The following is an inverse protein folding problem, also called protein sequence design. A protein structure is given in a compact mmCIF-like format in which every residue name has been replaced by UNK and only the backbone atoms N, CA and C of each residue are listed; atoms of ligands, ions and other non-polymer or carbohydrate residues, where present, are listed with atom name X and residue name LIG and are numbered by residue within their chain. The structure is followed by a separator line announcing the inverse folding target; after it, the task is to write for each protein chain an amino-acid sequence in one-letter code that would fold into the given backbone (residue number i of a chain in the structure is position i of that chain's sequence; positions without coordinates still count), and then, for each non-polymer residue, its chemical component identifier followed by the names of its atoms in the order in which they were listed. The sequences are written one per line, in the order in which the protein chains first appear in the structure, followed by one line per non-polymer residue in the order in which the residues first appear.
data_IF_687266725556
#
_entry.id   IF_687266725556
#
_cell.length_a   1.000
_cell.length_b   1.000
_cell.length_c   1.000
_cell.angle_alpha   90.00
_cell.angle_beta   90.00
_cell.angle_gamma   90.00
#
_symmetry.space_group_name_H-M   'P 1'
#
loop_
_entity.id
_entity.type
_entity.pdbx_description
1 polymer ?
#
# COMPACT_ATOMS: atom_id res chain seq x y z
N UNK A 1 2.30 10.82 -4.34
CA UNK A 1 0.94 10.60 -3.77
C UNK A 1 -0.28 11.40 -5.21
N UNK A 2 -1.22 10.23 -4.99
CA UNK A 2 -2.70 10.61 -6.14
C UNK A 2 -3.13 11.59 -5.01
N UNK A 3 -3.35 12.75 -5.12
CA UNK A 3 -3.90 14.06 -4.63
C UNK A 3 -4.54 14.70 -5.64
N UNK A 4 -5.94 14.17 -6.22
CA UNK A 4 -7.19 14.77 -7.03
C UNK A 4 -8.12 14.35 -5.58
N UNK A 5 -8.95 15.60 -5.31
CA UNK A 5 -10.29 15.97 -4.31
C UNK A 5 -11.03 14.61 -4.37
N UNK A 6 -11.36 14.14 -5.80
CA UNK A 6 -12.12 13.36 -6.23
C UNK A 6 -11.76 11.35 -5.73
N UNK A 7 -10.54 11.44 -5.55
CA UNK A 7 -10.16 10.17 -5.16
C UNK A 7 -10.49 10.20 -3.39
N UNK A 8 -10.50 11.10 -2.66
CA UNK A 8 -10.39 11.04 -1.22
C UNK A 8 -12.04 10.73 -1.07
N UNK A 9 -12.69 11.64 -1.91
CA UNK A 9 -13.92 11.60 -1.69
C UNK A 9 -14.78 9.89 -1.73
N UNK A 10 -14.31 9.24 -3.13
CA UNK A 10 -14.34 8.02 -2.65
C UNK A 10 -13.94 7.18 -1.85
N UNK A 11 -13.30 7.39 -1.36
CA UNK A 11 -12.42 6.86 0.06
C UNK A 11 -13.20 6.78 0.96
N UNK A 12 -13.46 7.87 1.40
CA UNK A 12 -14.12 8.50 2.35
C UNK A 12 -15.67 7.66 2.55
N UNK A 13 -16.31 7.38 0.89
CA UNK A 13 -17.63 7.42 0.92
C UNK A 13 -17.58 5.47 1.00
N UNK A 14 -16.50 5.13 0.58
CA UNK A 14 -16.26 3.28 1.21
C UNK A 14 -16.21 3.00 2.68
N UNK A 15 -15.64 3.94 2.99
CA UNK A 15 -15.42 3.54 4.13
C UNK A 15 -16.40 3.98 5.44
N UNK A 16 -17.46 4.52 4.69
CA UNK A 16 -18.67 5.31 5.25
C UNK A 16 -19.53 3.85 4.92
N UNK A 17 -19.58 3.52 3.93
CA UNK A 17 -20.32 2.68 3.08
C UNK A 17 -20.40 1.20 4.19
N UNK A 18 -19.19 0.66 3.77
CA UNK A 18 -18.52 -0.53 4.18
C UNK A 18 -18.44 -0.86 5.59
N UNK A 19 -17.65 0.55 6.03
CA UNK A 19 -17.25 0.14 7.96
C UNK A 19 -15.82 -0.18 7.60
N UNK A 20 -15.42 0.18 8.88
CA UNK A 20 -13.76 0.09 9.10
C UNK A 20 -13.40 -1.36 9.22
N UNK A 21 -14.27 -2.22 9.91
CA UNK A 21 -13.52 -3.62 10.01
C UNK A 21 -13.36 -4.64 8.35
N UNK A 22 -14.62 -4.32 7.75
CA UNK A 22 -14.79 -4.76 6.77
C UNK A 22 -13.74 -4.01 5.30
N UNK A 23 -13.10 -2.93 5.54
CA UNK A 23 -12.35 -2.20 4.63
C UNK A 23 -11.15 -3.18 5.19
N UNK A 24 -10.42 -3.07 6.61
CA UNK A 24 -9.33 -3.52 7.09
C UNK A 24 -8.74 -5.05 6.91
N UNK A 25 -10.23 -5.88 6.86
CA UNK A 25 -10.49 -7.00 5.84
C UNK A 25 -9.93 -6.93 4.28
N UNK A 26 -10.76 -6.11 3.45
CA UNK A 26 -10.25 -5.97 2.17
C UNK A 26 -8.47 -5.68 1.95
N UNK A 27 -8.02 -4.89 2.95
CA UNK A 27 -6.98 -4.60 2.79
C UNK A 27 -5.90 -5.71 2.79
N UNK A 28 -5.89 -6.75 3.74
CA UNK A 28 -5.58 -8.59 4.07
C UNK A 28 -5.76 -9.09 3.23
N UNK A 29 -7.00 -8.74 2.46
CA UNK A 29 -7.31 -9.33 0.84
C UNK A 29 -6.47 -9.22 -0.47
N UNK A 30 -6.31 -7.58 -0.56
CA UNK A 30 -5.54 -7.42 -1.43
C UNK A 30 -3.90 -7.18 -1.36
N UNK A 31 -3.40 -7.62 -0.14
CA UNK A 31 -2.18 -7.97 0.16
C UNK A 31 -1.84 -9.07 -0.19
N UNK A 32 -3.04 -10.30 0.07
CA UNK A 32 -2.54 -11.77 -0.22
C UNK A 32 -2.78 -12.18 -1.66
N UNK A 33 -3.42 -11.33 -2.37
CA UNK A 33 -3.40 -11.06 -3.86
C UNK A 33 -1.79 -10.72 -4.27
N UNK A 34 -1.43 -9.50 -3.73
CA UNK A 34 -0.18 -9.20 -4.44
C UNK A 34 0.86 -10.17 -3.50
N UNK A 35 1.00 -10.59 -3.05
CA UNK A 35 1.92 -11.54 -2.39
C UNK A 35 1.59 -13.10 -3.64
N UNK A 36 0.68 -13.61 -3.63
CA UNK A 36 -0.09 -14.39 -4.90
C UNK A 36 0.78 -13.83 -6.53
N UNK A 37 1.14 -13.26 -6.30
CA UNK A 37 1.20 -12.51 -7.71
C UNK A 37 2.53 -12.38 -8.33
N UNK A 38 3.38 -12.18 -6.39
CA UNK A 38 4.66 -11.90 -6.37
C UNK A 38 5.16 -13.42 -6.59
N UNK A 39 4.63 -14.37 -5.83
CA UNK A 39 4.91 -15.77 -5.62
C UNK A 39 4.86 -16.79 -7.37
N UNK A 40 3.95 -16.28 -8.10
CA UNK A 40 3.66 -16.50 -9.00
C UNK A 40 5.59 -16.28 -10.53
N UNK A 41 5.66 -14.58 -10.33
CA UNK A 41 6.97 -14.18 -10.77
C UNK A 41 8.11 -14.98 -10.04
N UNK A 42 7.86 -15.09 -9.09
CA UNK A 42 9.37 -16.12 -8.66
C UNK A 42 9.55 -17.54 -9.14
N UNK A 43 8.33 -18.13 -9.58
CA UNK A 43 8.51 -19.03 -10.11
C UNK A 43 8.63 -18.94 -11.90
N UNK A 44 8.88 -17.99 -12.51
CA UNK A 44 9.22 -17.42 -13.91
C UNK A 44 7.83 -17.13 -14.69
N UNK A 45 6.91 -17.02 -14.23
CA UNK A 45 5.43 -16.73 -14.91
C UNK A 45 5.56 -15.30 -15.18
N UNK A 46 4.76 -14.65 -16.42
CA UNK A 46 4.81 -13.70 -17.00
C UNK A 46 3.54 -13.30 -16.32
N UNK A 47 3.78 -12.49 -15.32
CA UNK A 47 2.68 -11.92 -15.09
C UNK A 47 2.75 -10.24 -14.44
N UNK A 48 3.33 -9.89 -15.37
CA UNK A 48 3.46 -8.22 -14.67
C UNK A 48 2.41 -7.40 -15.15
N UNK A 49 1.23 -7.28 -15.61
CA UNK A 49 0.44 -6.68 -16.02
C UNK A 49 -0.81 -7.18 -14.35
N UNK A 50 -1.00 -8.05 -13.82
CA UNK A 50 -1.12 -8.50 -12.75
C UNK A 50 -0.70 -7.83 -11.46
N UNK A 51 0.68 -8.18 -11.37
CA UNK A 51 1.29 -7.28 -10.88
C UNK A 51 1.46 -6.05 -10.47
N UNK A 52 0.83 -5.04 -11.29
CA UNK A 52 0.55 -3.89 -11.77
C UNK A 52 -0.68 -3.49 -10.88
N UNK A 53 -1.79 -4.41 -11.42
CA UNK A 53 -3.41 -4.16 -10.57
C UNK A 53 -2.72 -4.67 -9.01
N UNK A 54 -2.31 -5.32 -8.66
CA UNK A 54 -1.97 -6.22 -7.20
C UNK A 54 -1.73 -5.06 -6.59
N UNK A 55 -0.29 -4.19 -7.07
CA UNK A 55 0.03 -2.98 -6.31
C UNK A 55 -0.93 -1.90 -6.45
N UNK A 56 -1.75 -1.74 -7.26
CA UNK A 56 -2.91 -0.09 -7.41
C UNK A 56 -3.90 -0.65 -6.50
N UNK A 57 -4.00 -2.12 -6.25
CA UNK A 57 -5.44 -2.06 -5.38
C UNK A 57 -4.97 -2.08 -4.04
N UNK A 58 -3.70 -3.16 -3.84
CA UNK A 58 -2.88 -2.30 -2.66
C UNK A 58 -2.36 -1.16 -1.83
N UNK A 59 -2.00 0.06 -2.70
CA UNK A 59 -1.85 1.27 -2.38
C UNK A 59 -3.29 2.12 -2.34
N UNK A 60 -4.60 1.42 -2.92
CA UNK A 60 -6.10 1.71 -2.79
C UNK A 60 -6.35 1.46 -1.16
N UNK A 61 -6.11 0.51 -0.90
CA UNK A 61 -5.85 0.03 0.88
C UNK A 61 -5.36 0.95 1.50
N UNK A 62 -3.97 1.12 1.49
CA UNK A 62 -3.03 2.11 2.61
C UNK A 62 -3.69 3.29 2.32
N UNK A 63 -4.05 4.03 1.66
CA UNK A 63 -4.92 5.37 1.54
C UNK A 63 -6.15 5.55 2.03
N UNK A 64 -6.62 3.95 2.37
CA UNK A 64 -8.04 3.68 3.26
C UNK A 64 -7.44 3.45 4.80
N UNK A 65 -6.22 2.97 4.66
CA UNK A 65 -5.50 2.48 6.22
C UNK A 65 -5.04 3.58 6.88
N UNK A 66 -4.33 4.73 6.20
CA UNK A 66 -4.45 6.17 6.70
C UNK A 66 -4.98 6.85 7.03
N UNK A 67 -6.81 6.85 6.27
CA UNK A 67 -7.65 7.78 6.85
C UNK A 67 -8.40 6.66 7.88
N UNK A 68 -8.56 5.87 8.01
CA UNK A 68 -9.40 4.55 9.13
C UNK A 68 -8.29 4.85 10.67
N UNK A 69 -6.87 5.50 9.99
CA UNK A 69 -5.79 5.14 11.71
C UNK A 69 -5.83 6.69 11.96
N UNK A 70 -6.43 7.74 10.80
CA UNK A 70 -5.56 9.27 11.04
C UNK A 70 -3.79 9.40 10.74
N UNK A 71 -3.29 8.79 9.96
CA UNK A 71 -1.96 8.44 9.79
C UNK A 71 -1.81 10.17 9.24
N UNK A 72 -1.40 11.38 9.28
CA UNK A 72 -0.46 12.12 9.20
C UNK A 72 0.51 12.34 8.15
N UNK A 73 0.70 12.69 7.09
CA UNK A 73 1.63 12.58 6.11
C UNK A 73 2.73 12.72 6.23
N UNK A 74 3.24 13.91 7.28
CA UNK A 74 4.34 14.21 7.90
C UNK A 74 4.89 13.09 8.55
N UNK A 75 4.19 12.74 9.29
CA UNK A 75 4.60 11.57 10.53
C UNK A 75 4.86 10.43 9.68
N UNK A 76 4.03 9.70 8.31
CA UNK A 76 4.67 8.72 7.45
C UNK A 76 5.49 9.08 6.93
N UNK A 77 5.63 10.29 6.13
CA UNK A 77 6.84 10.76 5.42
C UNK A 77 8.66 10.94 6.71
N UNK A 78 8.26 11.36 7.63
CA UNK A 78 9.82 11.03 8.59
C UNK A 78 9.94 9.48 9.01
N UNK A 79 8.98 9.02 8.75
CA UNK A 79 9.32 7.35 9.14
C UNK A 79 10.10 6.83 7.85
N UNK A 80 9.57 7.34 6.89
CA UNK A 80 9.51 6.48 5.40
C UNK A 80 11.26 7.37 5.25
N UNK A 81 11.31 8.23 5.19
CA UNK A 81 13.13 8.79 5.13
C UNK A 81 13.81 8.35 6.02
N UNK A 82 13.52 8.03 7.61
CA UNK A 82 14.65 7.47 8.38
C UNK A 82 14.58 5.46 8.04
N UNK A 83 13.58 5.29 7.67
CA UNK A 83 13.89 3.49 7.02
C UNK A 83 14.77 3.89 5.90
N UNK A 84 14.58 4.44 4.93
CA UNK A 84 15.35 4.46 3.83
C UNK A 84 16.80 4.92 4.37
N UNK A 85 16.88 5.96 5.00
CA UNK A 85 18.34 6.49 5.33
C UNK A 85 19.16 5.27 5.87
N UNK A 86 18.36 4.16 6.58
CA UNK A 86 18.70 3.06 7.23
C UNK A 86 18.60 2.51 6.50
N UNK A 87 18.38 1.87 5.43
CA UNK A 87 19.00 1.32 4.50
C UNK A 87 19.87 1.33 3.67
N UNK A 88 19.86 2.98 3.51
CA UNK A 88 21.32 3.38 2.66
C UNK A 88 22.39 2.90 3.53
N UNK A 89 22.67 3.30 4.90
CA UNK A 89 23.62 3.16 5.71
C UNK A 89 23.94 1.50 5.53
N UNK A 90 23.39 0.59 5.94
CA UNK A 90 23.38 -0.89 5.83
C UNK A 90 24.21 -0.93 4.35
N UNK A 91 23.89 -0.87 3.11
CA UNK A 91 24.13 -1.28 1.75
C UNK A 91 25.89 -1.05 1.78
N UNK A 92 26.24 0.85 2.66
CA UNK A 92 27.17 1.26 2.79
C UNK A 92 28.37 1.06 3.60
N UNK A 93 27.66 -0.19 4.22
CA UNK A 93 28.74 -0.87 5.70
C UNK A 93 29.03 -2.31 5.31
N UNK A 94 28.15 -2.47 4.16
CA UNK A 94 28.18 -3.77 3.53
C UNK A 94 29.24 -3.88 2.90
N UNK A 95 30.17 -3.21 2.26
CA UNK A 95 31.58 -3.43 1.62
C UNK A 95 32.62 -3.30 2.61
#
# INVERSE_FOLDING_TARGET
MIRTTNVMEVLKQAIEMYGKENQSMMVLEEMAELQKEVCKSLRGNNNHDEIVEEIADVLIMIEQLKIMHDVKYRELNEMFNFKINRLKERLDSSD
#
